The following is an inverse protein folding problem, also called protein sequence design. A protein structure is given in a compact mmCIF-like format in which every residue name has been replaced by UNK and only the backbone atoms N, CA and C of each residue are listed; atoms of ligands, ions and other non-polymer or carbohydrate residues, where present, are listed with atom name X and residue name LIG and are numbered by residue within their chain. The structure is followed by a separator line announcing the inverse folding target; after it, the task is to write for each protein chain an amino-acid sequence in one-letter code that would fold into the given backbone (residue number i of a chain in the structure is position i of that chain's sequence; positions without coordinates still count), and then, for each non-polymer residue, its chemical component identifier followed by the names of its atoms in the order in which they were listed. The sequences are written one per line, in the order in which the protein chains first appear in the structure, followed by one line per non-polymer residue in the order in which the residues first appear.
data_IF_478683964787
#
_entry.id   IF_478683964787
#
_cell.length_a   1.000
_cell.length_b   1.000
_cell.length_c   1.000
_cell.angle_alpha   90.00
_cell.angle_beta   90.00
_cell.angle_gamma   90.00
#
_symmetry.space_group_name_H-M   'P 1'
#
loop_
_entity.id
_entity.type
_entity.pdbx_description
1 polymer ?
#
# COMPACT_ATOMS: atom_id res chain seq x y z
N UNK A 1 16.47 -16.67 12.27
CA UNK A 1 15.51 -15.55 11.67
C UNK A 1 13.96 -15.95 12.04
N UNK A 2 13.07 -17.43 11.87
CA UNK A 2 12.28 -17.80 12.12
C UNK A 2 11.43 -16.76 13.44
N UNK A 3 12.29 -16.85 14.29
CA UNK A 3 12.21 -16.17 15.64
C UNK A 3 11.37 -15.28 15.56
N UNK A 4 11.65 -14.33 14.99
CA UNK A 4 11.59 -12.77 14.74
C UNK A 4 9.94 -12.78 13.81
N UNK A 5 9.83 -14.05 13.01
CA UNK A 5 8.53 -13.66 12.08
C UNK A 5 7.23 -13.44 13.81
N UNK A 6 6.41 -12.88 13.03
CA UNK A 6 4.94 -12.18 13.70
C UNK A 6 5.69 -10.94 15.44
N UNK A 7 6.56 -10.94 14.73
CA UNK A 7 7.17 -9.55 16.24
C UNK A 7 6.97 -8.72 15.60
N UNK A 8 5.87 -8.20 14.50
CA UNK A 8 5.98 -6.86 13.64
C UNK A 8 7.26 -6.21 13.88
N UNK A 9 8.05 -6.12 13.60
CA UNK A 9 9.28 -5.73 13.63
C UNK A 9 9.30 -4.86 12.13
N UNK A 10 9.04 -5.28 10.86
CA UNK A 10 8.53 -4.34 9.84
C UNK A 10 7.45 -3.26 10.36
N UNK A 11 6.62 -3.45 10.91
CA UNK A 11 6.24 -2.21 11.52
C UNK A 11 6.74 -1.28 12.30
N UNK A 12 7.57 -2.03 13.18
CA UNK A 12 8.25 -0.76 13.99
C UNK A 12 9.35 -0.14 13.14
N UNK A 13 10.12 -1.15 12.78
CA UNK A 13 10.85 0.18 11.17
C UNK A 13 10.45 0.87 10.76
N UNK A 14 9.54 0.66 9.71
CA UNK A 14 8.62 1.73 8.84
C UNK A 14 8.00 2.93 9.77
N UNK A 15 7.41 2.40 10.62
CA UNK A 15 6.65 3.40 11.55
C UNK A 15 7.87 4.89 11.95
N UNK A 16 8.79 3.83 12.22
CA UNK A 16 10.33 4.95 12.54
C UNK A 16 10.75 5.47 11.68
N UNK A 17 10.80 4.93 10.46
CA UNK A 17 11.20 6.09 9.50
C UNK A 17 10.34 6.75 8.66
N UNK A 18 8.77 6.67 8.72
CA UNK A 18 7.95 7.43 8.59
C UNK A 18 7.79 8.86 9.73
N UNK A 19 8.56 8.20 10.85
CA UNK A 19 8.39 9.60 11.77
C UNK A 19 10.08 10.63 11.27
N UNK A 20 10.67 9.74 11.20
CA UNK A 20 11.83 10.51 11.11
C UNK A 20 11.97 11.51 9.75
N UNK A 21 11.28 10.83 8.56
CA UNK A 21 10.94 11.32 7.13
C UNK A 21 10.09 12.40 7.17
N UNK A 22 9.16 12.46 8.06
CA UNK A 22 8.04 13.89 8.44
C UNK A 22 8.73 15.16 9.26
N UNK A 23 9.55 14.56 10.10
CA UNK A 23 10.63 15.00 10.84
C UNK A 23 11.02 16.00 10.23
N UNK A 24 12.25 15.60 9.21
CA UNK A 24 12.68 16.41 7.84
C UNK A 24 11.94 16.75 7.02
N UNK A 25 10.75 17.06 7.52
CA UNK A 25 9.95 18.07 6.18
C UNK A 25 9.39 16.95 5.11
N UNK A 26 10.12 15.78 4.74
CA UNK A 26 9.63 14.80 3.66
C UNK A 26 8.70 13.78 3.91
N UNK A 27 7.59 13.99 2.57
CA UNK A 27 6.74 13.43 2.08
C UNK A 27 6.83 11.97 2.43
N UNK A 28 7.04 11.00 3.11
CA UNK A 28 6.95 9.38 2.94
C UNK A 28 6.16 8.99 2.27
N UNK A 29 7.49 7.64 1.30
CA UNK A 29 6.18 7.04 0.14
C UNK A 29 6.54 5.30 1.06
N UNK A 30 5.83 4.76 0.06
CA UNK A 30 5.78 3.36 0.79
C UNK A 30 4.92 2.47 -0.49
N UNK A 31 5.82 1.55 -1.52
CA UNK A 31 5.26 1.02 -2.29
C UNK A 31 5.65 -0.96 -1.39
N UNK A 32 4.55 -1.48 -2.18
CA UNK A 32 4.60 -3.08 -1.88
C UNK A 32 3.46 -3.63 -3.03
N UNK A 33 4.53 -4.74 -3.45
CA UNK A 33 3.81 -5.29 -4.36
C UNK A 33 2.69 -5.73 -4.34
N UNK A 34 1.35 -6.28 -5.22
CA UNK A 34 0.31 -6.54 -4.86
C UNK A 34 0.22 -8.19 -4.31
N UNK A 35 1.48 -8.89 -4.41
CA UNK A 35 1.24 -10.10 -4.10
C UNK A 35 1.83 -10.21 -2.79
N UNK A 36 2.82 -9.06 -2.19
CA UNK A 36 3.41 -9.22 -1.06
C UNK A 36 2.37 -8.66 0.43
N UNK A 37 1.14 -9.67 0.55
CA UNK A 37 0.48 -9.21 1.57
C UNK A 37 0.98 -8.72 2.77
N UNK A 38 2.14 -9.28 2.76
CA UNK A 38 3.25 -8.46 4.70
C UNK A 38 3.51 -7.15 4.43
N UNK A 39 3.96 -6.77 3.36
CA UNK A 39 4.11 -5.61 3.11
C UNK A 39 3.35 -4.64 3.18
N UNK A 40 1.84 -4.82 2.42
CA UNK A 40 1.09 -4.52 2.78
C UNK A 40 -0.02 -3.77 4.08
N UNK A 41 0.22 -5.04 4.72
CA UNK A 41 -0.16 -5.08 5.93
C UNK A 41 0.59 -4.36 7.08
N UNK A 42 1.81 -4.11 6.76
CA UNK A 42 3.01 -3.08 7.21
C UNK A 42 2.70 -1.51 7.12
N UNK A 43 2.35 -1.53 5.77
CA UNK A 43 1.44 -0.15 5.16
C UNK A 43 0.44 0.95 6.05
N UNK A 44 -0.51 -0.38 6.23
CA UNK A 44 -1.69 -0.31 6.74
C UNK A 44 -1.64 -0.05 8.70
N UNK A 45 -0.85 -0.42 9.08
CA UNK A 45 -0.39 -0.43 10.41
C UNK A 45 0.29 0.72 10.44
N UNK A 46 1.42 1.61 9.91
CA UNK A 46 2.17 2.46 9.86
C UNK A 46 1.20 3.90 8.94
N UNK A 47 -0.11 3.31 9.18
CA UNK A 47 -1.51 4.74 8.56
C UNK A 47 -1.02 4.94 7.36
N UNK A 48 -0.36 4.88 6.65
CA UNK A 48 -0.44 4.24 4.99
C UNK A 48 -2.04 4.46 4.72
N UNK A 49 -2.49 5.57 3.47
CA UNK A 49 -3.68 5.07 2.47
C UNK A 49 -2.87 4.41 1.23
N UNK A 50 -3.66 3.65 0.50
CA UNK A 50 -3.49 3.71 -1.00
C UNK A 50 -3.94 4.89 -1.74
N UNK A 51 -2.69 5.17 -2.73
CA UNK A 51 -2.58 6.72 -3.46
C UNK A 51 -2.63 6.13 -5.13
N UNK A 52 -1.81 4.95 -5.11
CA UNK A 52 -1.86 4.24 -6.72
C UNK A 52 -1.43 2.75 -6.89
N UNK A 53 -1.76 2.16 -7.44
CA UNK A 53 -2.55 0.94 -7.88
C UNK A 53 -1.53 0.56 -9.72
N UNK A 54 -0.49 -0.01 -9.35
CA UNK A 54 0.34 -0.42 -10.86
C UNK A 54 0.00 -1.74 -10.46
N UNK A 55 -0.56 -2.59 -11.45
CA UNK A 55 -0.83 -4.02 -11.50
C UNK A 55 -0.60 -4.65 -13.00
N UNK A 56 -0.33 -6.29 -12.46
CA UNK A 56 0.18 -6.70 -14.14
C UNK A 56 -0.82 -7.72 -14.44
N UNK A 57 -1.30 -7.93 -15.86
CA UNK A 57 -2.27 -9.04 -15.76
C UNK A 57 -3.65 -8.89 -14.95
N UNK A 58 -4.06 -7.79 -14.37
CA UNK A 58 -5.96 -7.58 -13.61
C UNK A 58 -6.29 -7.74 -14.52
N UNK A 59 -7.45 -8.21 -15.08
CA UNK A 59 -8.99 -8.03 -15.52
C UNK A 59 -9.27 -6.85 -15.08
N UNK A 60 -10.23 -6.22 -15.96
CA UNK A 60 -10.52 -4.68 -15.03
C UNK A 60 -12.03 -5.33 -15.37
N UNK A 61 -13.26 -6.32 -15.74
CA UNK A 61 -14.45 -7.14 -15.91
C UNK A 61 -15.62 -6.91 -14.89
N UNK A 62 -14.36 -5.90 -13.42
CA UNK A 62 -15.13 -5.69 -12.23
C UNK A 62 -15.19 -6.77 -11.05
N UNK A 63 -14.19 -7.62 -11.17
CA UNK A 63 -14.01 -8.99 -10.28
C UNK A 63 -12.86 -8.50 -9.82
N UNK A 64 -11.82 -7.69 -10.00
CA UNK A 64 -10.63 -6.76 -9.75
C UNK A 64 -11.26 -6.38 -8.18
N UNK A 65 -9.65 -6.92 -6.75
CA UNK A 65 -9.67 -6.42 -5.54
C UNK A 65 -10.07 -4.94 -5.52
N UNK A 66 -9.39 -4.16 -7.14
CA UNK A 66 -9.85 -2.66 -6.85
C UNK A 66 -10.21 -1.95 -7.84
N UNK A 67 -11.41 -2.92 -7.92
CA UNK A 67 -12.97 -2.40 -8.79
C UNK A 67 -13.53 -1.38 -8.12
N UNK A 68 -13.37 -1.23 -6.71
CA UNK A 68 -14.01 -0.25 -5.96
C UNK A 68 -13.49 0.82 -5.70
N UNK A 69 -12.08 0.51 -6.01
CA UNK A 69 -10.90 1.95 -6.16
C UNK A 69 -11.20 2.33 -7.30
N UNK A 70 -11.60 1.12 -8.91
CA UNK A 70 -12.06 1.98 -10.22
C UNK A 70 -13.56 2.94 -10.40
N UNK A 71 -14.25 2.51 -9.90
CA UNK A 71 -15.15 3.10 -9.85
C UNK A 71 -15.59 4.27 -9.77
N UNK A 72 -15.24 5.26 -9.67
CA UNK A 72 -14.98 6.49 -9.84
C UNK A 72 -14.04 6.77 -11.05
N UNK A 73 -13.25 6.32 -11.07
CA UNK A 73 -12.86 6.39 -12.96
C UNK A 73 -13.80 6.22 -13.80
N UNK A 74 -14.61 5.52 -14.21
CA UNK A 74 -15.51 4.89 -15.24
C UNK A 74 -16.42 6.26 -15.36
N UNK A 75 -17.14 6.89 -14.98
CA UNK A 75 -17.64 8.16 -15.26
C UNK A 75 -17.12 9.87 -15.82
N UNK A 76 -15.59 9.53 -15.43
CA UNK A 76 -15.05 10.25 -16.74
C UNK A 76 -14.30 9.94 -17.95
N UNK A 77 -14.54 8.91 -18.48
CA UNK A 77 -13.65 8.54 -19.28
C UNK A 77 -14.57 8.22 -20.45
N UNK A 78 -16.08 8.69 -20.72
CA UNK A 78 -16.99 8.45 -21.20
C UNK A 78 -17.71 10.54 -21.75
N UNK A 79 -16.10 11.16 -22.35
CA UNK A 79 -16.46 12.39 -23.34
C UNK A 79 -15.64 11.85 -24.23
#
# INVERSE_FOLDING_TARGET
MEEYRNARLGTYLVKGLTKELLTRNIIPFYSASITNIGSQMVANRCDYIPFWVDTFGTILDGSSVYNDMMKGLSSELIE
#
